data_IF_311889008751
#
_entry.id   IF_311889008751
#
_cell.length_a   1.000
_cell.length_b   1.000
_cell.length_c   1.000
_cell.angle_alpha   90.00
_cell.angle_beta   90.00
_cell.angle_gamma   90.00
#
_symmetry.space_group_name_H-M   'P 1'
#
loop_
_entity.id
_entity.type
_entity.pdbx_description
1 polymer ?
#
# COMPACT_ATOMS: atom_id res chain seq x y z
N UNK A 1 0.89 -2.17 14.31
CA UNK A 1 1.95 -1.37 14.19
C UNK A 1 2.98 -1.73 12.97
N UNK A 2 3.09 -1.53 12.30
CA UNK A 2 4.01 -1.57 10.95
C UNK A 2 5.18 -1.24 10.63
N UNK A 3 6.24 -1.47 11.00
CA UNK A 3 7.50 -0.99 10.60
C UNK A 3 8.11 -1.60 9.88
N UNK A 4 8.38 -0.75 8.19
CA UNK A 4 9.54 -1.37 7.46
C UNK A 4 10.61 -0.33 7.77
N UNK A 5 12.20 -1.58 7.99
CA UNK A 5 13.26 -0.88 8.03
C UNK A 5 13.63 -0.92 6.14
N UNK A 6 14.10 0.47 6.00
CA UNK A 6 14.85 0.18 4.72
C UNK A 6 16.09 0.00 4.83
N UNK A 7 16.94 -1.30 4.14
CA UNK A 7 18.91 -1.42 4.19
C UNK A 7 19.53 -0.48 3.41
N UNK A 8 18.64 0.32 2.76
CA UNK A 8 19.58 1.69 1.87
C UNK A 8 20.12 2.55 2.73
N UNK A 9 19.80 2.73 3.97
CA UNK A 9 20.27 3.62 4.42
C UNK A 9 19.68 4.78 5.64
N UNK A 10 18.87 3.95 6.38
CA UNK A 10 17.86 4.68 7.49
C UNK A 10 17.02 5.22 7.79
N UNK A 11 15.84 5.17 6.81
CA UNK A 11 14.65 5.70 6.92
C UNK A 11 13.71 4.67 7.26
N UNK A 12 13.23 4.53 8.67
CA UNK A 12 12.11 3.96 9.25
C UNK A 12 10.98 4.55 8.91
N UNK A 13 10.46 3.65 8.03
CA UNK A 13 8.85 4.17 8.09
C UNK A 13 7.99 3.57 8.83
N UNK A 14 7.06 3.93 9.41
CA UNK A 14 5.86 3.78 10.32
C UNK A 14 4.71 4.04 9.78
N UNK A 15 3.78 3.12 9.98
CA UNK A 15 2.40 3.56 9.44
C UNK A 15 1.70 2.80 10.42
N UNK A 16 0.07 2.80 10.74
CA UNK A 16 -1.00 2.64 11.06
C UNK A 16 -2.15 1.91 10.48
N UNK A 17 -2.76 1.13 10.57
CA UNK A 17 -3.95 0.61 10.16
C UNK A 17 -4.87 1.83 10.28
N UNK A 18 -5.54 1.79 8.23
CA UNK A 18 -6.57 2.49 8.39
C UNK A 18 -5.73 4.30 8.80
N UNK A 19 -4.71 4.27 9.38
CA UNK A 19 -4.59 6.06 8.52
C UNK A 19 -4.34 6.39 7.31
N UNK A 20 -4.57 7.09 7.16
CA UNK A 20 -3.94 8.10 5.43
C UNK A 20 -2.25 8.45 5.84
N UNK A 21 -1.58 8.21 6.88
CA UNK A 21 -0.61 9.38 7.25
C UNK A 21 0.90 8.31 7.33
N UNK A 22 1.94 8.68 6.25
CA UNK A 22 3.17 7.57 6.55
C UNK A 22 4.33 8.56 7.14
N UNK A 23 4.49 7.91 8.40
CA UNK A 23 5.92 8.27 9.62
C UNK A 23 6.84 7.88 9.33
N UNK A 24 8.14 8.97 9.71
CA UNK A 24 9.45 8.52 9.58
C UNK A 24 10.13 8.90 10.71
N UNK A 25 10.47 7.74 11.34
CA UNK A 25 11.74 7.45 12.73
C UNK A 25 12.24 8.28 12.51
N UNK A 26 12.77 9.38 13.31
CA UNK A 26 13.79 10.04 13.60
C UNK A 26 15.18 9.65 14.64
N UNK A 27 14.21 9.19 15.72
CA UNK A 27 15.43 9.16 16.43
C UNK A 27 14.80 7.45 17.44
N UNK A 28 15.02 6.85 18.45
CA UNK A 28 14.41 6.12 19.47
C UNK A 28 13.35 6.33 20.48
N UNK A 29 12.79 7.60 20.16
CA UNK A 29 11.65 8.24 20.89
C UNK A 29 10.93 9.11 20.08
N UNK A 30 11.21 9.54 18.99
CA UNK A 30 10.35 10.06 18.02
C UNK A 30 10.05 9.92 16.76
N UNK A 31 8.68 10.23 16.44
CA UNK A 31 7.80 9.46 15.01
C UNK A 31 7.46 10.79 14.90
N UNK A 32 7.36 11.29 13.39
CA UNK A 32 6.69 12.85 12.85
C UNK A 32 6.44 12.11 11.63
N UNK A 33 4.90 12.85 10.92
CA UNK A 33 4.32 12.60 9.89
C UNK A 33 5.64 12.89 8.67
N UNK A 34 5.74 11.87 7.67
CA UNK A 34 6.24 12.33 6.64
C UNK A 34 5.58 12.79 5.35
N UNK A 35 4.38 12.04 5.25
CA UNK A 35 3.64 11.93 3.85
C UNK A 35 2.23 11.39 4.19
N UNK A 36 0.92 12.86 3.83
CA UNK A 36 0.01 12.19 4.00
C UNK A 36 -1.08 12.26 2.30
N UNK A 37 -1.26 10.36 2.66
CA UNK A 37 -1.94 10.41 1.18
C UNK A 37 -3.25 10.65 1.69
N UNK A 38 -3.42 11.58 0.25
CA UNK A 38 -4.83 12.29 -0.29
C UNK A 38 -5.83 11.10 -1.01
N UNK A 39 -6.77 10.55 -0.16
CA UNK A 39 -7.79 9.56 -0.98
C UNK A 39 -8.60 10.03 -1.79
N UNK A 40 -8.89 11.31 -1.78
CA UNK A 40 -9.96 12.48 -2.05
C UNK A 40 -11.57 11.71 -1.31
N UNK A 41 -12.32 11.27 -1.92
CA UNK A 41 -13.38 10.74 -2.20
C UNK A 41 -13.89 9.17 -1.36
N UNK A 42 -12.51 8.87 -1.80
CA UNK A 42 -12.36 7.26 -1.47
C UNK A 42 -11.65 7.28 0.19
N UNK A 43 -11.62 8.64 0.83
CA UNK A 43 -10.74 8.33 2.13
C UNK A 43 -12.03 8.22 3.16
N UNK A 44 -11.38 7.06 4.26
CA UNK A 44 -12.59 6.93 5.40
C UNK A 44 -12.45 9.04 5.89
N UNK A 45 -13.84 8.77 6.27
CA UNK A 45 -14.35 10.21 6.66
C UNK A 45 -13.60 10.56 8.00
N UNK A 46 -13.19 12.03 8.40
CA UNK A 46 -12.34 12.34 9.27
C UNK A 46 -13.13 12.64 10.77
N UNK A 47 -14.47 12.77 10.74
CA UNK A 47 -15.36 12.16 11.53
C UNK A 47 -15.17 10.69 12.19
N UNK A 48 -15.45 9.98 11.31
CA UNK A 48 -15.73 8.49 11.56
C UNK A 48 -13.88 8.61 12.46
N UNK A 49 -12.86 8.80 12.01
CA UNK A 49 -11.46 8.11 12.27
C UNK A 49 -11.44 8.85 13.58
N UNK A 50 -11.94 9.85 14.11
CA UNK A 50 -12.08 10.80 15.00
C UNK A 50 -12.59 10.08 16.64
N UNK A 51 -13.90 9.90 16.09
CA UNK A 51 -14.96 9.32 16.77
C UNK A 51 -15.30 7.55 17.51
N UNK A 52 -14.03 7.00 16.53
CA UNK A 52 -13.98 5.55 16.58
C UNK A 52 -12.94 5.32 16.78
N UNK A 53 -12.83 3.75 18.08
CA UNK A 53 -11.81 3.42 18.09
C UNK A 53 -11.42 2.15 16.93
N UNK A 54 -10.58 1.57 17.13
CA UNK A 54 -9.40 0.64 15.72
C UNK A 54 -10.42 -0.11 15.46
N UNK A 55 -11.37 -0.93 16.38
CA UNK A 55 -12.59 -2.16 16.21
C UNK A 55 -13.43 -1.35 15.36
N UNK A 56 -13.90 -0.36 15.98
CA UNK A 56 -15.06 -0.17 14.99
C UNK A 56 -14.88 0.81 13.94
N UNK A 57 -13.96 1.17 13.63
CA UNK A 57 -13.50 1.73 12.79
C UNK A 57 -13.27 0.66 11.49
N UNK A 58 -12.77 -0.98 12.05
CA UNK A 58 -12.83 -1.63 11.30
C UNK A 58 -13.93 -2.27 10.91
N UNK A 59 -15.17 -2.53 11.66
CA UNK A 59 -16.50 -2.79 11.29
C UNK A 59 -16.86 -1.56 10.60
N UNK A 60 -16.64 -0.32 10.72
CA UNK A 60 -16.95 0.67 9.67
C UNK A 60 -16.81 0.26 8.58
N UNK A 61 -15.43 -0.09 8.15
CA UNK A 61 -14.91 -0.03 7.00
C UNK A 61 -15.28 -1.35 6.46
N UNK A 62 -16.08 -2.24 6.63
CA UNK A 62 -16.20 -3.51 6.53
C UNK A 62 -17.66 -3.80 5.72
N UNK A 63 -18.63 -2.45 6.08
CA UNK A 63 -20.03 -2.41 5.83
C UNK A 63 -20.04 -2.20 3.82
N UNK A 64 -20.71 -2.75 3.95
CA UNK A 64 -21.13 -3.00 1.78
C UNK A 64 -21.08 -1.66 1.63
N UNK A 65 -21.70 -0.78 2.09
CA UNK A 65 -21.76 0.63 1.67
C UNK A 65 -20.36 1.43 1.33
N UNK A 66 -19.11 0.88 2.66
CA UNK A 66 -18.10 1.33 2.71
C UNK A 66 -16.98 1.15 2.14
N UNK A 67 -17.26 0.12 1.18
CA UNK A 67 -16.29 -1.08 0.58
C UNK A 67 -15.47 -0.27 -0.60
N UNK A 68 -16.42 1.21 -0.57
CA UNK A 68 -15.48 1.92 -1.91
C UNK A 68 -14.10 2.40 -1.21
N UNK A 69 -14.33 2.80 0.37
CA UNK A 69 -12.96 3.38 1.53
C UNK A 69 -11.60 2.64 0.79
N UNK A 70 -10.83 4.02 1.00
CA UNK A 70 -9.08 3.28 0.74
C UNK A 70 -8.81 3.15 2.26
N UNK A 71 -9.00 1.74 2.35
CA UNK A 71 -8.03 1.23 3.83
C UNK A 71 -6.51 0.30 3.72
N UNK A 72 -6.00 0.01 4.78
CA UNK A 72 -5.03 -0.46 4.92
C UNK A 72 -4.01 -0.30 4.26
N UNK A 73 -3.30 0.94 4.45
CA UNK A 73 -1.85 1.21 4.04
C UNK A 73 -0.88 0.21 4.34
N UNK A 74 -0.40 -0.33 3.31
CA UNK A 74 0.94 -1.93 4.18
C UNK A 74 2.48 -1.72 2.76
N UNK A 75 2.82 -2.22 3.14
CA UNK A 75 3.69 -2.12 2.48
C UNK A 75 4.89 -1.14 1.96
N UNK A 76 5.07 0.09 2.63
CA UNK A 76 5.64 1.21 2.20
C UNK A 76 7.50 1.30 1.91
N UNK A 77 7.75 1.35 0.93
CA UNK A 77 8.77 1.02 0.46
C UNK A 77 9.16 2.53 0.13
N UNK A 78 10.26 2.86 0.16
CA UNK A 78 10.84 4.52 -0.41
C UNK A 78 12.12 4.40 -1.27
N UNK A 79 12.42 4.83 -2.32
CA UNK A 79 13.63 5.27 -3.06
C UNK A 79 13.71 6.87 -2.84
N UNK A 80 14.97 7.15 -3.50
CA UNK A 80 15.43 8.54 -3.27
C UNK A 80 13.85 9.54 -4.36
N UNK A 81 13.64 8.76 -5.65
CA UNK A 81 12.88 9.80 -6.28
C UNK A 81 11.47 9.05 -6.15
N UNK A 82 10.97 7.91 -5.40
CA UNK A 82 9.33 7.18 -5.28
C UNK A 82 9.17 6.95 -4.10
N UNK A 83 7.87 6.96 -4.01
CA UNK A 83 7.36 6.32 -2.88
C UNK A 83 6.75 5.04 -3.44
N UNK A 84 6.64 3.88 -2.77
CA UNK A 84 5.89 2.94 -3.44
C UNK A 84 4.64 2.22 -1.99
N UNK A 85 3.70 2.22 -2.14
CA UNK A 85 3.08 1.56 -1.27
C UNK A 85 1.81 0.91 -1.43
N UNK A 86 0.82 -0.41 -0.83
CA UNK A 86 -0.49 -1.03 -1.09
C UNK A 86 -1.91 -0.30 -0.60
N UNK A 87 -2.42 -0.36 -1.31
CA UNK A 87 -3.64 -0.30 -0.15
C UNK A 87 -4.60 -0.62 -0.57
N UNK A 88 -5.91 -1.04 0.25
CA UNK A 88 -6.94 -1.59 -0.43
C UNK A 88 -8.54 -0.27 -1.07
N UNK A 89 -8.81 -0.65 -2.08
CA UNK A 89 -9.67 0.17 -2.40
C UNK A 89 -11.05 -0.31 -3.56
N UNK A 90 -11.68 -0.16 -3.22
CA UNK A 90 -13.34 -0.73 -3.83
C UNK A 90 -13.01 -2.14 -3.94
N UNK A 91 -13.24 -3.36 -2.99
CA UNK A 91 -12.48 -4.40 -2.88
C UNK A 91 -11.35 -5.17 -3.83
N UNK A 92 -10.50 -3.93 -4.52
CA UNK A 92 -9.26 -4.35 -4.97
C UNK A 92 -7.98 -3.82 -4.08
N UNK A 93 -6.75 -4.71 -4.13
CA UNK A 93 -5.32 -4.28 -4.10
C UNK A 93 -4.85 -3.58 -4.67
N UNK A 94 -4.34 -2.17 -4.55
CA UNK A 94 -3.60 -1.06 -5.43
C UNK A 94 -1.89 -1.09 -5.24
N UNK A 95 -1.55 -1.08 -6.08
CA UNK A 95 -0.02 -0.35 -5.75
C UNK A 95 0.00 1.14 -6.25
N UNK A 96 0.32 1.59 -5.35
CA UNK A 96 0.56 3.40 -5.69
C UNK A 96 2.33 3.38 -5.94
N UNK A 97 2.06 4.90 -6.36
CA UNK A 97 3.63 4.90 -6.98
C UNK A 97 3.34 6.17 -7.10
N UNK A 98 4.39 7.19 -6.22
CA UNK A 98 4.26 8.38 -5.83
C UNK A 98 5.76 8.74 -6.24
N UNK A 99 5.73 9.96 -7.23
CA UNK A 99 7.01 10.89 -7.87
C UNK A 99 7.14 11.59 -6.93
N UNK A 100 8.50 11.75 -6.56
CA UNK A 100 8.49 13.24 -5.82
C UNK A 100 9.21 14.10 -6.15
N UNK A 101 9.71 13.71 -7.28
CA UNK A 101 10.20 14.91 -8.23
C UNK A 101 8.89 15.74 -8.77
N UNK A 102 7.83 15.28 -9.63
CA UNK A 102 6.67 15.51 -10.33
C UNK A 102 5.27 15.71 -9.33
N UNK A 103 5.64 15.05 -7.56
CA UNK A 103 4.66 15.12 -6.86
C UNK A 103 2.76 14.55 -7.88
N UNK A 104 3.38 13.86 -8.70
CA UNK A 104 2.41 13.14 -9.47
C UNK A 104 2.30 11.38 -8.65
N UNK A 105 0.92 11.13 -8.78
CA UNK A 105 1.02 9.73 -8.06
C UNK A 105 -0.10 8.81 -9.08
N UNK A 106 0.31 7.43 -9.09
CA UNK A 106 0.20 6.65 -10.45
C UNK A 106 -0.73 5.60 -9.51
N UNK A 107 -1.69 4.89 -9.90
CA UNK A 107 -2.36 3.66 -8.95
C UNK A 107 -2.39 2.63 -9.88
N UNK A 108 -1.88 1.45 -9.70
CA UNK A 108 -2.30 -0.54 -10.49
C UNK A 108 -2.78 -0.46 -9.78
N UNK A 109 -4.05 -1.56 -10.29
CA UNK A 109 -4.85 -2.35 -9.71
C UNK A 109 -3.77 -4.02 -9.67
N UNK A 110 -3.33 -4.37 -8.19
CA UNK A 110 -2.70 -5.68 -8.18
C UNK A 110 -4.13 -6.85 -8.97
N UNK A 111 -3.34 -8.06 -9.56
CA UNK A 111 -4.39 -8.77 -9.97
C UNK A 111 -4.77 -9.58 -8.59
N UNK A 112 -6.01 -10.02 -8.73
CA UNK A 112 -6.43 -10.76 -7.21
C UNK A 112 -6.70 -12.53 -8.55
N UNK A 113 -6.61 -12.62 -9.59
CA UNK A 113 -6.56 -13.78 -10.52
C UNK A 113 -4.88 -13.59 -11.51
N UNK A 114 -4.42 -14.61 -11.33
CA UNK A 114 -2.94 -14.89 -12.27
C UNK A 114 -3.17 -16.57 -12.86
N UNK A 115 -2.94 -16.23 -13.95
CA UNK A 115 -2.71 -18.26 -14.68
C UNK A 115 -4.37 -19.11 -14.05
N UNK A 116 -4.98 -18.29 -13.50
CA UNK A 116 -6.53 -19.04 -13.07
C UNK A 116 -6.36 -19.47 -11.90
N UNK A 117 -5.60 -19.25 -10.95
CA UNK A 117 -5.95 -19.24 -9.85
C UNK A 117 -6.16 -17.97 -8.71
N UNK A 118 -6.75 -17.69 -7.71
CA UNK A 118 -6.91 -16.63 -6.84
C UNK A 118 -5.49 -16.93 -6.07
N UNK A 119 -5.57 -15.22 -6.01
CA UNK A 119 -3.95 -15.05 -5.54
C UNK A 119 -4.42 -13.87 -4.33
N UNK A 120 -4.24 -13.87 -3.02
CA UNK A 120 -3.71 -12.48 -2.32
C UNK A 120 -2.33 -11.88 -2.05
N UNK A 121 -2.01 -10.65 -2.19
CA UNK A 121 -0.90 -9.91 -1.74
C UNK A 121 -0.16 -10.93 -0.40
N UNK A 122 0.73 -11.60 -0.20
CA UNK A 122 1.03 -11.94 0.98
C UNK A 122 2.23 -10.68 2.09
N UNK A 123 3.00 -10.82 0.86
CA UNK A 123 4.33 -9.48 0.85
C UNK A 123 4.60 -8.49 0.00
N UNK A 124 5.27 -7.88 0.33
CA UNK A 124 5.94 -6.83 -0.85
C UNK A 124 7.39 -6.97 -0.74
N UNK A 125 8.06 -7.74 -1.34
CA UNK A 125 9.49 -8.12 -1.08
C UNK A 125 10.39 -7.45 -1.29
N UNK A 126 10.48 -7.09 -2.78
CA UNK A 126 11.98 -5.67 -2.95
C UNK A 126 11.13 -4.81 -3.80
N UNK A 127 11.82 -4.23 -4.22
CA UNK A 127 11.93 -2.91 -5.16
C UNK A 127 13.95 -2.84 -5.19
N UNK A 128 13.85 -3.46 -6.96
CA UNK A 128 15.11 -3.05 -7.16
C UNK A 128 15.10 -2.30 -8.66
N UNK A 129 16.16 -1.92 -9.03
CA UNK A 129 16.49 -0.46 -9.96
C UNK A 129 15.21 -0.76 -11.35
N UNK A 130 14.90 -1.78 -11.61
CA UNK A 130 14.12 -1.80 -12.83
C UNK A 130 12.64 -3.03 -12.17
N UNK A 131 12.48 -3.86 -11.82
CA UNK A 131 11.86 -4.32 -11.09
C UNK A 131 10.70 -4.17 -9.29
N UNK A 132 9.88 -4.04 -9.58
CA UNK A 132 8.62 -4.57 -8.03
C UNK A 132 8.55 -5.92 -7.84
N UNK A 133 8.89 -6.65 -6.74
CA UNK A 133 8.66 -7.96 -6.46
C UNK A 133 8.06 -8.21 -5.38
N UNK A 134 6.95 -8.95 -5.89
CA UNK A 134 5.95 -9.23 -4.19
C UNK A 134 5.41 -10.72 -4.63
N UNK A 135 5.40 -11.20 -2.94
CA UNK A 135 4.90 -12.07 -3.03
C UNK A 135 3.35 -12.34 -2.56
N UNK A 136 2.77 -13.55 -3.65
CA UNK A 136 1.29 -14.10 -3.92
C UNK A 136 0.82 -14.94 -3.03
N UNK A 137 -0.30 -15.08 -2.38
CA UNK A 137 -0.46 -16.44 -1.58
C UNK A 137 -1.69 -17.16 -2.37
N UNK A 138 -1.23 -18.38 -2.72
CA UNK A 138 -2.85 -19.07 -3.21
C UNK A 138 -4.09 -18.99 -2.49
N UNK A 139 -5.24 -18.49 -2.31
CA UNK A 139 -5.77 -18.33 -2.00
C UNK A 139 -6.94 -19.57 -1.81
N UNK A 140 -6.82 -20.51 -2.69
CA UNK A 140 -7.27 -21.84 -2.06
C UNK A 140 -6.25 -22.79 -1.97
N UNK A 141 -5.31 -22.95 -1.94
CA UNK A 141 -4.60 -23.80 -1.39
C UNK A 141 -3.20 -23.07 -0.39
N UNK A 142 -3.49 -23.09 0.37
CA UNK A 142 -2.41 -21.72 1.64
C UNK A 142 -1.38 -23.18 2.26
N UNK A 143 -1.53 -24.33 1.98
CA UNK A 143 -0.20 -24.56 2.38
C UNK A 143 0.95 -25.22 0.61
N UNK A 144 0.40 -24.55 0.05
CA UNK A 144 1.09 -24.26 -1.41
C UNK A 144 2.25 -23.10 -1.29
N UNK A 145 3.57 -23.14 -1.97
CA UNK A 145 4.25 -22.20 -2.12
C UNK A 145 3.40 -21.01 -2.90
N UNK A 146 4.24 -19.77 -2.11
CA UNK A 146 4.23 -18.36 -2.40
C UNK A 146 4.56 -18.56 -3.86
N UNK A 147 3.97 -17.35 -4.56
CA UNK A 147 4.15 -17.51 -6.28
C UNK A 147 4.78 -16.10 -6.18
N UNK A 148 5.73 -15.75 -6.99
CA UNK A 148 6.43 -14.65 -7.18
C UNK A 148 5.62 -13.69 -8.39
N UNK A 149 5.39 -12.71 -7.93
CA UNK A 149 4.63 -11.44 -8.98
C UNK A 149 5.70 -10.65 -9.33
N UNK A 150 6.32 -9.85 -10.57
CA UNK A 150 7.50 -9.31 -10.58
C UNK A 150 6.89 -8.05 -11.88
N UNK A 151 7.14 -7.45 -11.43
CA UNK A 151 6.25 -5.84 -12.50
C UNK A 151 7.67 -5.03 -13.03
N UNK A 152 7.82 -5.23 -14.42
CA UNK A 152 9.16 -4.22 -14.65
C UNK A 152 8.29 -2.83 -14.17
N UNK A 153 9.01 -1.58 -13.57
CA UNK A 153 9.07 -0.15 -13.36
C UNK A 153 8.44 0.76 -14.66
N UNK A 154 8.93 -0.01 -15.39
CA UNK A 154 8.60 0.39 -17.00
C UNK A 154 7.12 0.49 -17.30
N UNK A 155 6.56 -0.50 -17.23
CA UNK A 155 5.24 -0.86 -17.22
C UNK A 155 4.34 -0.07 -16.43
N UNK A 156 4.70 0.11 -14.82
CA UNK A 156 4.09 1.07 -14.24
C UNK A 156 3.94 2.26 -14.47
N UNK A 157 5.24 2.95 -15.25
CA UNK A 157 5.29 4.07 -15.42
C UNK A 157 4.50 4.93 -16.83
N UNK A 158 4.72 3.64 -17.63
CA UNK A 158 3.78 3.85 -18.81
C UNK A 158 2.38 3.99 -19.01
N UNK A 159 1.82 2.72 -18.17
CA UNK A 159 0.43 3.36 -18.15
C UNK A 159 -0.46 4.23 -17.47
N UNK A 160 0.96 4.99 -16.84
CA UNK A 160 0.20 6.35 -16.19
C UNK A 160 -0.02 7.42 -17.34
N UNK A 161 0.19 7.29 -18.68
CA UNK A 161 0.06 8.32 -19.91
C UNK A 161 -1.48 8.20 -20.66
N UNK A 162 -2.44 7.00 -19.82
CA UNK A 162 -3.79 6.91 -20.84
C UNK A 162 -4.52 7.14 -19.83
N UNK A 163 -4.87 8.50 -19.93
CA UNK A 163 -6.03 8.50 -19.07
C UNK A 163 -6.80 9.54 -20.41
#
# INVERSE_FOLDING_TARGET
DFMNCDDNGGFITYWEALSDTIYTVVNDSMVQPKYLVNFGEYAIPAVERLNKDVYDLIDYVNKPENKKLATLIRYVYEEENYLYFVFSCEDSVRLALYNKETHNTTTHILPAEVNGGKYRLASFLKVDKDKVIMALEDCENIENNQSLFIINKKELYEKSRFK
#
